data_IF_244505468083
#
_entry.id   IF_244505468083
#
_cell.length_a   1.000
_cell.length_b   1.000
_cell.length_c   1.000
_cell.angle_alpha   90.00
_cell.angle_beta   90.00
_cell.angle_gamma   90.00
#
_symmetry.space_group_name_H-M   'P 1'
#
loop_
_entity.id
_entity.type
_entity.pdbx_description
1 polymer ?
#
# COMPACT_ATOMS: atom_id res chain seq x y z
N UNK A 1 -21.97 -31.99 -21.17
CA UNK A 1 -22.48 -31.65 -19.67
C UNK A 1 -21.61 -32.06 -18.98
N UNK A 2 -20.97 -30.56 -18.31
CA UNK A 2 -19.55 -30.00 -17.37
C UNK A 2 -18.78 -29.73 -18.53
N UNK A 3 -18.61 -28.47 -18.79
CA UNK A 3 -18.66 -27.10 -17.92
C UNK A 3 -17.50 -27.09 -16.69
N UNK A 4 -17.05 -26.06 -16.56
CA UNK A 4 -15.54 -25.89 -16.05
C UNK A 4 -14.64 -25.20 -16.15
N UNK A 5 -14.74 -24.16 -16.36
CA UNK A 5 -13.04 -23.41 -16.70
C UNK A 5 -12.81 -23.36 -15.75
N UNK A 6 -11.32 -24.14 -15.40
CA UNK A 6 -10.48 -23.52 -13.97
C UNK A 6 -9.54 -22.51 -15.11
N UNK A 7 -10.17 -21.64 -14.31
CA UNK A 7 -9.04 -20.07 -14.51
C UNK A 7 -8.79 -19.73 -12.95
N UNK A 8 -7.24 -20.34 -12.95
CA UNK A 8 -6.13 -20.13 -12.21
C UNK A 8 -6.22 -19.11 -11.91
N UNK A 9 -6.22 -17.86 -11.24
CA UNK A 9 -5.47 -16.56 -10.63
C UNK A 9 -4.53 -16.61 -10.32
N UNK A 10 -3.27 -16.35 -11.40
CA UNK A 10 -2.02 -16.01 -10.49
C UNK A 10 -1.68 -14.86 -9.30
N UNK A 11 -1.63 -15.42 -8.34
CA UNK A 11 -1.69 -14.70 -7.13
C UNK A 11 0.01 -14.09 -7.02
N UNK A 12 0.43 -13.33 -7.28
CA UNK A 12 1.43 -12.36 -7.62
C UNK A 12 1.76 -12.09 -6.51
N UNK A 13 2.63 -12.73 -5.43
CA UNK A 13 3.18 -12.43 -4.24
C UNK A 13 4.64 -11.73 -5.02
N UNK A 14 4.74 -10.55 -4.08
CA UNK A 14 5.34 -9.84 -4.20
C UNK A 14 6.42 -10.09 -3.66
N UNK A 15 8.08 -9.86 -4.46
CA UNK A 15 9.04 -10.89 -4.38
C UNK A 15 9.76 -9.99 -3.07
N UNK A 16 9.93 -10.94 -2.04
CA UNK A 16 10.22 -10.39 -0.60
C UNK A 16 11.78 -9.87 -0.97
N UNK A 17 12.44 -8.58 -0.26
CA UNK A 17 13.27 -8.69 -0.42
C UNK A 17 14.51 -9.15 0.69
N UNK A 18 15.62 -9.68 0.73
CA UNK A 18 16.38 -10.56 1.57
C UNK A 18 17.33 -9.69 2.16
N UNK A 19 16.95 -9.40 3.46
CA UNK A 19 17.97 -8.89 4.37
C UNK A 19 18.94 -9.46 5.42
N UNK A 20 19.81 -9.78 4.55
CA UNK A 20 21.11 -10.93 5.13
C UNK A 20 21.53 -9.85 6.20
N UNK A 21 21.96 -10.73 7.27
CA UNK A 21 22.26 -10.57 8.49
C UNK A 21 23.84 -10.14 8.34
N UNK A 22 24.91 -10.18 7.69
CA UNK A 22 26.20 -10.62 7.86
C UNK A 22 26.96 -9.88 7.52
N UNK A 23 26.97 -8.52 7.88
CA UNK A 23 28.03 -7.23 7.17
C UNK A 23 28.56 -6.39 8.73
N UNK A 24 28.81 -7.06 10.12
CA UNK A 24 28.77 -6.53 11.05
C UNK A 24 30.54 -7.52 11.07
N UNK A 25 31.21 -6.43 10.53
CA UNK A 25 32.80 -7.00 10.79
C UNK A 25 33.54 -5.74 11.61
N UNK A 26 33.31 -5.97 12.98
CA UNK A 26 34.05 -5.09 13.63
C UNK A 26 35.63 -5.13 13.43
N UNK A 27 36.32 -3.94 12.71
CA UNK A 27 37.76 -3.60 12.93
C UNK A 27 38.21 -2.66 13.57
N UNK A 28 38.57 -2.47 14.56
CA UNK A 28 39.42 -1.46 15.60
C UNK A 28 41.09 -1.31 14.97
N UNK A 29 40.92 -0.03 14.43
CA UNK A 29 42.65 0.15 14.72
C UNK A 29 43.21 1.06 15.63
N UNK A 30 44.40 0.32 16.48
CA UNK A 30 45.03 0.94 17.50
C UNK A 30 46.47 2.03 17.07
N UNK A 31 46.91 2.74 17.68
CA UNK A 31 47.60 3.95 17.81
C UNK A 31 48.66 4.17 16.73
N UNK A 32 49.15 5.14 16.18
CA UNK A 32 50.46 5.62 15.90
C UNK A 32 50.89 5.71 15.06
N UNK A 33 51.25 6.17 13.70
CA UNK A 33 52.09 7.71 13.97
C UNK A 33 52.81 8.32 12.65
N UNK A 34 52.73 9.77 13.45
CA UNK A 34 53.61 10.55 11.97
C UNK A 34 53.53 10.83 10.68
N UNK A 35 53.56 12.06 9.93
CA UNK A 35 53.13 12.17 8.86
C UNK A 35 52.90 13.89 8.16
N UNK A 36 53.16 14.63 8.79
CA UNK A 36 52.83 15.61 8.14
C UNK A 36 52.63 16.21 6.79
N UNK A 37 52.11 16.44 5.92
CA UNK A 37 51.49 17.35 5.16
C UNK A 37 50.59 18.14 5.06
N UNK A 38 50.62 19.03 4.67
CA UNK A 38 49.60 20.06 4.58
C UNK A 38 48.54 20.10 3.35
N UNK A 39 47.32 20.10 4.54
CA UNK A 39 46.16 19.59 2.96
C UNK A 39 45.33 20.95 3.60
N UNK A 40 44.69 21.94 2.24
CA UNK A 40 43.85 22.66 2.52
C UNK A 40 42.39 22.36 3.16
N UNK A 41 41.87 23.35 4.12
CA UNK A 41 40.72 23.07 4.87
C UNK A 41 39.62 23.80 3.75
N UNK A 42 39.39 22.51 2.86
CA UNK A 42 38.09 22.58 2.73
C UNK A 42 37.17 21.88 3.31
N UNK A 43 36.07 23.24 4.19
CA UNK A 43 34.91 23.36 4.62
C UNK A 43 33.70 22.73 4.47
N UNK A 44 33.89 21.43 4.11
CA UNK A 44 32.62 20.65 3.18
C UNK A 44 31.74 21.01 3.95
N UNK A 45 30.79 21.88 3.20
CA UNK A 45 29.39 22.70 3.49
C UNK A 45 28.31 21.13 4.12
N UNK A 46 28.33 20.23 4.98
CA UNK A 46 27.88 19.05 5.29
C UNK A 46 26.21 18.98 5.29
N UNK A 47 26.11 19.95 6.26
CA UNK A 47 25.07 20.71 6.94
C UNK A 47 24.12 20.91 5.71
N UNK A 48 23.84 21.88 4.98
CA UNK A 48 22.71 21.87 4.48
C UNK A 48 22.01 20.89 3.35
N UNK A 49 22.82 20.00 2.42
CA UNK A 49 22.55 18.71 2.50
C UNK A 49 21.08 17.59 2.88
N UNK A 50 22.06 17.46 4.31
CA UNK A 50 21.33 16.73 5.04
C UNK A 50 20.15 17.44 5.24
N UNK A 51 19.69 18.66 6.14
CA UNK A 51 18.59 19.40 6.24
C UNK A 51 17.48 19.51 5.02
N UNK A 52 18.35 19.72 3.88
CA UNK A 52 16.82 19.31 2.77
C UNK A 52 16.70 17.75 2.16
N UNK A 53 17.71 17.11 2.73
CA UNK A 53 17.22 15.75 2.58
C UNK A 53 15.83 15.45 3.49
N UNK A 54 16.22 15.84 5.11
CA UNK A 54 15.20 15.72 5.94
C UNK A 54 14.25 15.95 5.92
N UNK A 55 13.98 17.17 4.82
CA UNK A 55 13.09 18.22 4.37
C UNK A 55 12.20 17.72 3.66
N UNK A 56 12.76 16.78 2.50
CA UNK A 56 12.32 15.54 1.73
C UNK A 56 11.44 14.60 2.17
N UNK A 57 12.08 14.09 3.34
CA UNK A 57 11.66 13.02 4.03
C UNK A 57 10.62 13.35 5.06
N UNK A 58 10.56 13.88 5.59
CA UNK A 58 9.46 15.03 6.32
C UNK A 58 8.22 14.98 5.16
N UNK A 59 8.91 15.60 4.74
CA UNK A 59 7.07 16.06 3.39
C UNK A 59 6.61 14.38 2.72
N UNK A 60 7.50 13.89 2.49
CA UNK A 60 6.91 12.32 1.86
C UNK A 60 6.22 11.64 3.12
N UNK A 61 6.60 11.80 4.14
CA UNK A 61 5.79 11.06 5.23
C UNK A 61 4.84 11.77 5.96
N UNK A 62 4.79 13.23 5.57
CA UNK A 62 3.42 13.74 5.93
C UNK A 62 2.61 13.38 4.78
N UNK A 63 2.90 13.67 3.28
CA UNK A 63 2.11 13.27 2.39
C UNK A 63 1.50 11.87 2.71
N UNK A 64 2.28 10.73 2.90
CA UNK A 64 1.61 9.51 3.16
C UNK A 64 0.73 9.31 4.61
N UNK A 65 1.31 10.24 5.60
CA UNK A 65 0.00 10.60 6.80
C UNK A 65 -1.33 10.94 6.24
N UNK A 66 -1.69 12.04 4.86
CA UNK A 66 -2.64 12.63 4.92
C UNK A 66 -3.39 11.69 3.86
N UNK A 67 -2.44 10.90 3.14
CA UNK A 67 -3.19 9.32 2.48
C UNK A 67 -3.71 8.36 3.60
N UNK A 68 -3.31 8.20 4.45
CA UNK A 68 -3.53 7.45 5.36
C UNK A 68 -4.72 8.08 5.69
N UNK A 69 -4.70 9.20 6.59
CA UNK A 69 -5.93 9.74 7.02
C UNK A 69 -7.18 9.93 6.32
N UNK A 70 -6.96 10.16 4.90
CA UNK A 70 -7.90 9.85 3.92
C UNK A 70 -8.61 8.52 3.69
N UNK A 71 -7.99 7.64 3.99
CA UNK A 71 -8.71 6.45 3.98
C UNK A 71 -9.29 6.22 5.61
N UNK A 72 -8.53 6.58 6.41
CA UNK A 72 -9.23 6.06 7.99
C UNK A 72 -10.52 6.72 7.87
N UNK A 73 -10.60 8.24 7.28
CA UNK A 73 -11.53 9.22 7.09
C UNK A 73 -13.10 8.83 6.19
N UNK A 74 -12.37 7.89 5.61
CA UNK A 74 -13.79 7.33 4.19
C UNK A 74 -14.63 6.80 4.61
N UNK A 75 -14.74 5.89 6.24
CA UNK A 75 -16.22 5.50 6.64
C UNK A 75 -16.36 6.71 8.07
N UNK A 76 -15.97 7.45 7.96
CA UNK A 76 -16.69 9.17 8.34
C UNK A 76 -17.61 9.64 7.71
N UNK A 77 -16.85 9.80 6.42
CA UNK A 77 -17.92 10.57 5.88
C UNK A 77 -19.30 10.01 5.53
N UNK A 78 -20.05 10.02 5.02
CA UNK A 78 -21.94 9.67 4.97
C UNK A 78 -21.68 9.09 3.39
N UNK A 79 -22.36 7.50 3.73
CA UNK A 79 -22.07 6.79 2.64
C UNK A 79 -23.17 7.35 1.18
N UNK A 80 -23.09 8.84 1.72
CA UNK A 80 -23.66 9.46 0.07
C UNK A 80 -22.34 9.46 -0.60
N UNK A 81 -21.06 9.57 -0.51
CA UNK A 81 -19.97 8.96 -1.04
C UNK A 81 -20.03 7.41 -2.03
N UNK A 82 -20.80 6.35 -1.64
CA UNK A 82 -21.22 4.93 -2.00
C UNK A 82 -22.07 5.33 -2.97
N UNK A 83 -22.77 5.94 -3.07
CA UNK A 83 -23.97 6.13 -4.33
C UNK A 83 -22.92 7.29 -5.52
N UNK A 84 -22.47 7.81 -5.24
CA UNK A 84 -21.42 8.57 -6.05
C UNK A 84 -19.80 7.58 -6.41
N UNK A 85 -19.87 6.55 -5.67
CA UNK A 85 -18.92 5.73 -5.92
C UNK A 85 -19.37 4.51 -7.11
N UNK A 86 -20.28 4.47 -6.67
CA UNK A 86 -21.25 3.43 -7.37
C UNK A 86 -21.75 3.92 -8.98
N UNK A 87 -22.15 5.65 -8.82
CA UNK A 87 -22.40 5.84 -10.08
C UNK A 87 -21.41 6.40 -10.98
N UNK A 88 -20.31 6.69 -10.46
CA UNK A 88 -18.93 6.88 -11.36
C UNK A 88 -18.04 5.67 -12.17
N UNK A 89 -18.28 4.66 -11.48
CA UNK A 89 -18.05 3.51 -11.38
C UNK A 89 -18.61 2.84 -12.88
N UNK A 90 -20.34 3.25 -12.50
CA UNK A 90 -20.93 2.91 -13.55
C UNK A 90 -20.67 3.61 -15.03
N UNK A 91 -20.41 5.00 -14.84
CA UNK A 91 -20.20 6.00 -15.57
C UNK A 91 -18.63 5.94 -16.38
N UNK A 92 -17.70 5.53 -15.80
CA UNK A 92 -16.47 4.52 -16.20
C UNK A 92 -16.92 3.40 -17.44
N UNK A 93 -17.40 2.46 -16.98
CA UNK A 93 -17.71 1.10 -17.01
C UNK A 93 -18.25 1.33 -18.69
N UNK A 94 -19.03 2.38 -18.69
CA UNK A 94 -20.17 2.72 -19.87
C UNK A 94 -19.50 3.41 -20.77
N UNK A 95 -18.09 4.10 -20.24
CA UNK A 95 -17.23 5.18 -21.32
C UNK A 95 -16.47 4.43 -22.08
N UNK A 96 -15.84 2.74 -21.16
CA UNK A 96 -14.84 1.68 -22.47
C UNK A 96 -15.70 1.24 -23.75
N UNK A 97 -15.44 1.50 -24.33
CA UNK A 97 -15.70 0.84 -25.90
C UNK A 97 -15.78 -0.05 -25.83
N UNK A 98 -14.43 -0.88 -25.62
CA UNK A 98 -13.77 -2.41 -26.11
C UNK A 98 -14.42 -2.99 -25.01
N UNK A 99 -15.20 -2.97 -23.49
CA UNK A 99 -15.78 -3.70 -22.83
C UNK A 99 -16.61 -4.33 -23.49
N UNK A 100 -16.68 -5.67 -23.37
CA UNK A 100 -18.21 -6.55 -23.81
C UNK A 100 -19.27 -6.28 -22.81
N UNK A 101 -20.69 -6.38 -23.19
CA UNK A 101 -21.69 -6.32 -22.22
C UNK A 101 -21.37 -7.41 -21.15
N UNK A 102 -21.65 -8.44 -21.40
CA UNK A 102 -21.22 -9.83 -20.17
C UNK A 102 -19.89 -9.05 -19.18
N UNK A 103 -18.55 -8.69 -19.80
CA UNK A 103 -17.98 -8.32 -18.31
C UNK A 103 -18.51 -7.09 -18.18
N UNK A 104 -18.91 -5.84 -18.71
CA UNK A 104 -19.30 -4.84 -17.87
C UNK A 104 -20.28 -5.45 -16.44
N UNK A 105 -21.53 -6.26 -17.54
CA UNK A 105 -22.37 -6.73 -16.08
C UNK A 105 -21.86 -7.34 -14.93
N UNK A 106 -20.56 -8.06 -15.46
CA UNK A 106 -19.54 -9.03 -13.99
C UNK A 106 -19.10 -8.31 -13.24
N UNK A 107 -18.54 -7.10 -13.79
CA UNK A 107 -17.66 -5.60 -13.36
C UNK A 107 -18.78 -5.11 -12.36
N UNK A 108 -19.89 -4.70 -12.83
CA UNK A 108 -21.27 -4.56 -12.19
C UNK A 108 -21.31 -4.94 -10.73
N UNK A 109 -21.84 -6.29 -11.19
CA UNK A 109 -22.17 -7.53 -10.05
C UNK A 109 -21.19 -7.28 -8.97
N UNK A 110 -19.93 -7.56 -9.23
CA UNK A 110 -18.50 -7.46 -8.68
C UNK A 110 -18.52 -6.38 -7.80
N UNK A 111 -18.43 -5.12 -8.43
CA UNK A 111 -18.44 -3.81 -7.48
C UNK A 111 -19.42 -3.45 -6.36
N UNK A 112 -20.88 -3.84 -6.97
CA UNK A 112 -21.80 -4.19 -6.44
C UNK A 112 -21.81 -5.03 -4.73
N UNK A 113 -21.53 -6.28 -5.15
CA UNK A 113 -20.95 -6.86 -3.88
C UNK A 113 -19.73 -6.50 -3.44
N UNK A 114 -19.03 -6.01 -3.59
CA UNK A 114 -17.27 -5.43 -2.82
C UNK A 114 -18.19 -4.31 -1.96
N UNK A 115 -19.01 -3.68 -2.54
CA UNK A 115 -19.55 -2.23 -1.60
C UNK A 115 -19.90 -2.73 -0.51
N UNK A 116 -21.45 -3.55 -0.80
CA UNK A 116 -22.16 -3.80 -0.03
C UNK A 116 -21.15 -4.83 1.29
N UNK A 117 -20.36 -5.66 1.05
CA UNK A 117 -19.50 -6.41 1.60
C UNK A 117 -18.34 -5.35 2.75
N UNK A 118 -18.18 -4.30 2.15
CA UNK A 118 -17.47 -3.19 2.66
C UNK A 118 -18.62 -2.19 3.63
N UNK A 119 -19.58 -2.15 3.52
CA UNK A 119 -20.36 -1.80 4.19
C UNK A 119 -20.80 -2.43 5.29
N UNK A 120 -21.33 -3.71 4.82
CA UNK A 120 -21.70 -4.96 5.98
C UNK A 120 -20.43 -4.82 7.26
N UNK A 121 -18.92 -4.71 6.68
CA UNK A 121 -17.76 -4.42 7.72
C UNK A 121 -17.54 -3.46 8.48
N UNK A 122 -18.22 -2.16 7.83
CA UNK A 122 -17.82 -1.19 8.30
C UNK A 122 -19.09 -1.77 10.08
N UNK A 123 -20.84 -1.82 9.79
CA UNK A 123 -21.53 -1.82 10.26
C UNK A 123 -21.35 -2.98 11.91
N UNK A 124 -20.38 -3.75 11.47
CA UNK A 124 -19.98 -4.91 12.49
C UNK A 124 -19.70 -4.55 13.38
N UNK A 125 -19.87 -4.88 14.81
CA UNK A 125 -19.11 -4.65 16.19
C UNK A 125 -17.77 -5.25 16.05
N UNK A 126 -16.97 -4.96 16.79
CA UNK A 126 -15.11 -4.69 16.78
C UNK A 126 -15.01 -6.65 17.35
N UNK A 127 -16.11 -7.44 18.14
CA UNK A 127 -15.89 -8.75 17.89
C UNK A 127 -16.44 -9.48 16.55
N UNK A 128 -17.65 -8.77 16.13
CA UNK A 128 -18.03 -9.50 15.07
C UNK A 128 -16.91 -9.23 13.63
N UNK A 129 -16.15 -8.38 13.37
CA UNK A 129 -15.08 -8.11 12.72
C UNK A 129 -14.01 -8.57 12.97
N UNK A 130 -13.58 -9.19 14.47
CA UNK A 130 -12.82 -9.39 14.59
C UNK A 130 -12.54 -11.30 14.11
N UNK A 131 -14.19 -11.98 14.58
CA UNK A 131 -14.21 -13.19 13.83
C UNK A 131 -14.49 -13.21 12.10
N UNK A 132 -14.85 -11.90 11.53
CA UNK A 132 -14.51 -12.19 10.56
C UNK A 132 -13.58 -12.34 9.48
N UNK A 133 -12.53 -11.64 10.51
CA UNK A 133 -11.14 -11.53 9.92
C UNK A 133 -10.16 -13.04 10.24
N UNK A 134 -10.51 -13.53 11.23
CA UNK A 134 -9.91 -14.76 11.44
C UNK A 134 -10.43 -15.75 10.72
N UNK A 135 -11.59 -15.72 10.14
CA UNK A 135 -11.94 -16.77 8.58
C UNK A 135 -11.61 -16.46 7.43
N UNK A 136 -11.83 -15.05 7.14
CA UNK A 136 -11.54 -15.01 6.22
C UNK A 136 -9.62 -15.27 5.80
N UNK A 137 -8.92 -14.78 7.09
CA UNK A 137 -7.70 -14.95 6.53
C UNK A 137 -7.30 -16.33 6.61
N UNK A 138 -7.88 -17.01 7.21
CA UNK A 138 -7.93 -18.80 7.17
C UNK A 138 -8.41 -19.48 5.74
N UNK A 139 -9.26 -18.68 5.03
CA UNK A 139 -9.79 -19.01 3.57
C UNK A 139 -8.63 -19.08 2.65
N UNK A 140 -7.68 -17.50 2.58
CA UNK A 140 -6.82 -16.60 1.90
C UNK A 140 -5.53 -17.57 2.04
N UNK A 141 -5.26 -18.37 3.08
CA UNK A 141 -4.33 -18.99 3.70
C UNK A 141 -4.23 -21.07 3.09
N UNK A 142 -5.19 -21.32 2.43
CA UNK A 142 -5.65 -22.48 1.64
C UNK A 142 -5.01 -22.23 0.48
#
# INVERSE_FOLDING_TARGET
MSDGNDIEFPFMYSQGIDISQDDVRTSQPACTSDGRIRSSESKRKRGSQREGELDVINMALKCMNDQLRTIIEWPTRPFANETFVRQEFLRLLCEMPDLSSLDRELCQRQLMCSIDDMRSFVEMTDEERKNFCRVFLRDVSR
#
